data_IF_750921855130
#
_entry.id   IF_750921855130
#
_cell.length_a   1.000
_cell.length_b   1.000
_cell.length_c   1.000
_cell.angle_alpha   90.00
_cell.angle_beta   90.00
_cell.angle_gamma   90.00
#
_symmetry.space_group_name_H-M   'P 1'
#
loop_
_entity.id
_entity.type
_entity.pdbx_description
1 polymer ?
#
# COMPACT_ATOMS: atom_id res chain seq x y z
N UNK A 1 34.81 -8.43 -9.38
CA UNK A 1 34.23 -8.73 -9.95
C UNK A 1 33.23 -8.38 -10.12
N UNK A 2 33.56 -8.55 -9.66
CA UNK A 2 32.76 -8.93 -10.02
C UNK A 2 32.28 -8.33 -9.42
N UNK A 3 32.35 -8.22 -9.33
CA UNK A 3 31.42 -7.97 -9.40
C UNK A 3 30.77 -8.24 -9.68
N UNK A 4 30.96 -8.01 -9.65
CA UNK A 4 30.47 -8.01 -10.20
C UNK A 4 29.17 -7.76 -9.98
N UNK A 5 30.01 -7.38 -10.10
CA UNK A 5 29.11 -7.13 -10.21
C UNK A 5 27.94 -7.21 -10.48
N UNK A 6 28.24 -7.10 -10.49
CA UNK A 6 27.20 -7.06 -10.49
C UNK A 6 26.45 -7.09 -10.94
N UNK A 7 26.70 -6.04 -10.64
CA UNK A 7 25.77 -6.14 -10.92
C UNK A 7 25.39 -5.85 -10.92
N UNK A 8 25.74 -5.86 -10.82
CA UNK A 8 24.55 -6.05 -11.60
C UNK A 8 23.94 -5.93 -11.75
N UNK A 9 24.02 -6.14 -11.27
CA UNK A 9 22.63 -5.96 -11.76
C UNK A 9 22.38 -5.15 -10.97
N UNK A 10 22.56 -4.93 -10.72
CA UNK A 10 22.48 -3.92 -10.32
C UNK A 10 21.48 -3.28 -10.92
N UNK A 11 21.27 -2.87 -12.08
CA UNK A 11 20.17 -2.42 -12.27
C UNK A 11 19.14 -2.21 -12.02
N UNK A 12 18.70 -2.73 -11.68
CA UNK A 12 17.53 -3.00 -11.18
C UNK A 12 17.23 -2.53 -10.11
N UNK A 13 17.70 -1.81 -9.48
CA UNK A 13 17.54 -1.11 -8.27
C UNK A 13 16.36 -0.31 -8.24
N UNK A 14 15.33 0.13 -7.45
CA UNK A 14 14.12 0.45 -7.43
C UNK A 14 14.49 1.97 -7.62
N UNK A 15 13.62 2.88 -8.21
CA UNK A 15 13.41 3.76 -8.38
C UNK A 15 13.41 4.67 -6.98
N UNK A 16 14.55 5.66 -6.74
CA UNK A 16 14.31 6.52 -5.71
C UNK A 16 12.94 6.81 -4.98
N UNK A 17 12.38 7.39 -6.02
CA UNK A 17 10.79 7.92 -6.07
C UNK A 17 9.85 6.75 -5.75
N UNK A 18 10.38 5.84 -6.12
CA UNK A 18 8.83 4.76 -5.68
C UNK A 18 9.45 4.39 -4.02
N UNK A 19 10.66 4.33 -3.96
CA UNK A 19 11.17 4.09 -2.42
C UNK A 19 10.52 4.98 -1.26
N UNK A 20 10.58 6.07 -1.69
CA UNK A 20 10.54 7.50 -1.23
C UNK A 20 8.43 7.41 -0.67
N UNK A 21 7.92 6.86 -1.64
CA UNK A 21 6.38 6.64 -1.91
C UNK A 21 6.11 5.61 -1.02
N UNK A 22 6.89 4.42 -1.12
CA UNK A 22 6.40 3.02 0.20
C UNK A 22 6.72 3.93 1.46
N UNK A 23 8.00 4.19 1.58
CA UNK A 23 8.07 4.68 3.05
C UNK A 23 6.95 5.69 3.68
N UNK A 24 6.41 6.56 2.88
CA UNK A 24 5.77 7.28 3.00
C UNK A 24 4.37 6.67 3.55
N UNK A 25 4.01 5.52 2.54
CA UNK A 25 2.63 5.24 3.18
C UNK A 25 3.06 4.21 4.35
N UNK A 26 4.49 3.57 4.26
CA UNK A 26 4.43 2.48 5.77
C UNK A 26 4.23 4.02 6.91
N UNK A 27 4.82 5.27 7.09
CA UNK A 27 4.72 6.06 7.73
C UNK A 27 3.43 6.26 8.41
N UNK A 28 2.57 6.70 7.66
CA UNK A 28 1.55 6.58 7.58
C UNK A 28 0.63 5.15 8.32
N UNK A 29 0.95 3.82 8.07
CA UNK A 29 0.33 3.35 8.27
C UNK A 29 -0.96 2.75 7.90
N UNK A 30 -1.94 1.99 8.80
CA UNK A 30 -3.08 1.28 8.31
C UNK A 30 -3.96 2.41 8.01
N UNK A 31 -4.19 2.73 6.86
CA UNK A 31 -5.50 3.69 6.68
C UNK A 31 -6.44 3.43 6.92
N UNK A 32 -6.72 1.66 7.27
CA UNK A 32 -8.20 1.85 7.98
C UNK A 32 -7.80 2.05 9.16
N UNK A 33 -7.39 1.65 9.96
CA UNK A 33 -6.82 1.92 11.63
C UNK A 33 -7.04 3.34 11.85
N UNK A 34 -6.82 4.00 10.80
CA UNK A 34 -5.90 5.60 10.98
C UNK A 34 -6.92 6.23 10.63
N UNK A 35 -8.28 6.01 10.08
CA UNK A 35 -9.28 6.63 9.77
C UNK A 35 -10.26 6.19 10.39
N UNK A 36 -10.72 5.34 11.01
CA UNK A 36 -11.62 4.41 11.72
C UNK A 36 -11.49 4.34 13.16
N UNK A 37 -10.68 3.92 13.75
CA UNK A 37 -9.93 3.61 14.89
C UNK A 37 -8.86 4.79 15.24
N UNK A 38 -8.26 5.81 14.90
CA UNK A 38 -7.52 6.99 15.38
C UNK A 38 -6.44 6.22 15.35
N UNK A 39 -5.74 5.42 14.79
CA UNK A 39 -4.48 4.83 15.68
C UNK A 39 -3.38 4.45 14.47
N UNK A 40 -2.31 4.34 15.07
CA UNK A 40 -1.08 3.89 13.97
C UNK A 40 -1.18 2.41 13.99
N UNK A 41 -1.00 1.28 12.97
CA UNK A 41 -0.65 -0.38 12.88
C UNK A 41 0.36 -0.04 12.02
N UNK A 42 1.42 -0.72 11.84
CA UNK A 42 2.21 -1.68 11.22
C UNK A 42 1.47 -1.76 10.04
N UNK A 43 1.76 -1.08 8.85
CA UNK A 43 1.18 -1.84 7.62
C UNK A 43 1.77 -2.86 6.82
N UNK A 44 1.12 -3.27 5.84
CA UNK A 44 1.43 -4.22 4.63
C UNK A 44 1.19 -2.83 3.40
N UNK A 45 2.23 -3.01 2.40
CA UNK A 45 2.09 -2.09 0.95
C UNK A 45 0.76 -3.07 0.29
N UNK A 46 -0.19 -2.17 0.58
CA UNK A 46 -1.11 -3.45 -0.53
C UNK A 46 -1.38 -2.12 -1.77
N UNK A 47 -1.39 -3.17 -2.74
CA UNK A 47 -1.72 -2.68 -4.49
C UNK A 47 -3.07 -2.43 -4.44
N UNK A 48 -3.52 -1.78 -5.16
CA UNK A 48 -5.31 -1.72 -5.43
C UNK A 48 -5.43 -2.97 -6.15
N UNK A 49 -6.74 -3.58 -5.79
CA UNK A 49 -7.17 -4.58 -6.66
C UNK A 49 -8.22 -4.36 -7.67
N UNK A 50 -8.82 -5.02 -8.53
CA UNK A 50 -9.89 -4.88 -9.49
C UNK A 50 -9.62 -4.07 -10.22
N UNK A 51 -9.03 -2.88 -10.28
CA UNK A 51 -9.45 -1.57 -11.70
C UNK A 51 -8.26 -1.57 -12.61
N UNK A 52 -7.37 -2.38 -11.95
CA UNK A 52 -5.43 -2.31 -12.68
C UNK A 52 -5.85 -3.08 -13.93
N UNK A 53 -6.68 -3.71 -14.35
CA UNK A 53 -6.92 -4.19 -15.52
C UNK A 53 -5.51 -5.27 -15.99
N UNK A 54 -4.72 -5.89 -14.78
CA UNK A 54 -4.02 -6.70 -15.24
C UNK A 54 -2.54 -5.60 -14.92
N UNK A 55 -2.83 -4.26 -14.73
CA UNK A 55 -1.59 -3.46 -15.05
C UNK A 55 -1.19 -2.83 -13.26
N UNK A 56 -0.59 -3.56 -12.58
CA UNK A 56 0.15 -2.83 -11.61
C UNK A 56 0.53 -1.42 -11.37
N UNK A 57 0.07 -0.35 -10.91
CA UNK A 57 0.84 0.45 -11.12
C UNK A 57 1.18 0.92 -9.54
N UNK A 58 2.76 1.39 -9.66
CA UNK A 58 3.06 1.31 -8.16
C UNK A 58 2.68 2.88 -7.13
N UNK A 59 1.93 3.40 -8.14
CA UNK A 59 1.10 4.87 -7.54
C UNK A 59 -0.19 4.47 -6.04
N UNK A 60 -0.64 3.19 -7.11
CA UNK A 60 -1.65 3.07 -6.61
C UNK A 60 -1.84 1.96 -5.36
N UNK A 61 -0.74 2.56 -3.81
CA UNK A 61 -1.19 1.51 -2.97
C UNK A 61 -1.28 2.18 -1.71
N UNK A 62 -1.38 1.51 -0.64
CA UNK A 62 -2.70 1.75 0.71
C UNK A 62 -1.27 0.73 1.90
N UNK A 63 -1.15 1.53 3.15
CA UNK A 63 -1.19 0.90 3.90
C UNK A 63 -2.13 -0.04 4.50
N UNK A 64 -2.23 -1.17 4.99
CA UNK A 64 -3.11 -2.42 5.40
C UNK A 64 -2.42 -2.97 6.31
N UNK A 65 -2.92 -3.03 7.81
CA UNK A 65 -2.51 -3.88 8.78
C UNK A 65 -3.01 -5.30 8.08
N UNK A 66 -2.08 -6.39 9.11
CA UNK A 66 -2.80 -7.74 8.72
C UNK A 66 -3.75 -8.36 8.84
N UNK A 67 -4.67 -7.45 10.24
CA UNK A 67 -6.14 -8.06 10.11
C UNK A 67 -7.00 -6.79 8.73
N UNK A 68 -5.92 -5.68 8.18
CA UNK A 68 -7.40 -5.27 7.50
C UNK A 68 -6.58 -5.77 5.62
N UNK A 69 -5.39 -6.07 5.77
CA UNK A 69 -5.13 -7.07 4.51
C UNK A 69 -5.88 -8.43 4.19
N UNK A 70 -5.23 -8.88 4.84
CA UNK A 70 -5.65 -10.54 5.25
C UNK A 70 -6.28 -11.45 5.93
N UNK A 71 -6.64 -10.23 6.72
CA UNK A 71 -7.56 -11.15 8.07
C UNK A 71 -8.62 -10.96 7.96
N UNK A 72 -9.94 -11.38 9.18
CA UNK A 72 -11.03 -11.49 8.92
C UNK A 72 -11.96 -10.33 8.23
N UNK A 73 -11.40 -9.48 8.63
CA UNK A 73 -12.13 -8.14 7.88
C UNK A 73 -11.15 -7.42 7.29
N UNK A 74 -10.01 -8.48 6.71
CA UNK A 74 -9.31 -7.82 5.35
C UNK A 74 -9.67 -7.73 3.91
N UNK A 75 -9.13 -7.24 3.14
CA UNK A 75 -9.89 -6.68 1.88
C UNK A 75 -9.30 -7.94 1.16
N UNK A 76 -8.55 -8.57 1.09
CA UNK A 76 -8.30 -10.05 0.37
C UNK A 76 -8.88 -10.93 0.85
N UNK A 77 -9.76 -10.82 2.44
CA UNK A 77 -10.83 -11.88 2.65
C UNK A 77 -12.14 -11.64 1.97
N UNK A 78 -12.32 -11.07 2.06
CA UNK A 78 -13.62 -10.36 0.71
C UNK A 78 -13.92 -8.96 0.70
N UNK A 79 -13.42 -8.71 -0.72
CA UNK A 79 -13.32 -7.13 -1.16
C UNK A 79 -14.61 -6.37 -0.96
N UNK A 80 -15.85 -7.52 -1.07
CA UNK A 80 -16.81 -6.20 -1.31
C UNK A 80 -17.43 -6.05 0.36
N UNK A 81 -17.17 -6.98 1.35
CA UNK A 81 -17.06 -6.55 2.32
C UNK A 81 -16.51 -5.71 2.89
N UNK A 82 -14.89 -6.32 2.79
CA UNK A 82 -14.63 -4.84 3.11
C UNK A 82 -14.71 -3.08 2.74
N UNK A 83 -14.74 -3.52 1.35
CA UNK A 83 -15.22 -1.80 1.10
C UNK A 83 -16.76 -1.11 1.58
N UNK A 84 -17.49 -1.97 1.79
CA UNK A 84 -18.62 -1.75 2.31
C UNK A 84 -18.58 -1.26 4.16
N UNK A 85 -17.77 -1.73 4.30
CA UNK A 85 -17.61 -1.75 5.83
C UNK A 85 -16.25 -0.23 5.97
N UNK A 86 -15.21 -0.10 5.17
CA UNK A 86 -14.39 0.84 5.18
C UNK A 86 -14.00 2.05 4.12
N UNK A 87 -14.82 1.37 3.22
CA UNK A 87 -14.67 2.12 2.18
C UNK A 87 -14.15 1.96 1.16
N UNK A 88 -14.20 1.80 -0.34
CA UNK A 88 -14.20 1.76 -1.54
C UNK A 88 -12.06 1.73 -1.49
N UNK A 89 -11.11 0.87 -2.26
CA UNK A 89 -10.03 0.99 -2.16
C UNK A 89 -9.58 2.31 -3.02
N UNK A 90 -10.47 3.05 -3.57
CA UNK A 90 -10.03 3.77 -4.32
C UNK A 90 -10.11 5.67 -2.79
N UNK A 91 -11.75 5.12 -2.19
CA UNK A 91 -11.22 6.10 -1.87
C UNK A 91 -10.73 6.12 -0.24
N UNK A 92 -9.70 5.19 -0.18
CA UNK A 92 -9.08 5.24 1.20
C UNK A 92 -7.47 5.53 -0.08
N UNK A 93 -7.64 5.49 -1.07
CA UNK A 93 -6.36 5.72 -1.85
C UNK A 93 -6.00 7.38 -1.71
N UNK A 94 -7.33 7.72 -2.05
CA UNK A 94 -7.29 9.48 -2.06
C UNK A 94 -7.16 9.41 -0.35
N UNK A 95 -7.44 8.98 0.97
CA UNK A 95 -7.45 9.74 2.08
C UNK A 95 -5.67 9.05 2.36
N UNK A 96 -5.59 8.37 1.96
CA UNK A 96 -3.96 7.79 2.40
C UNK A 96 -3.06 8.80 1.33
N UNK A 97 -3.69 9.29 0.39
CA UNK A 97 -2.60 10.72 -0.56
C UNK A 97 -2.89 12.07 0.53
N UNK A 98 -3.81 12.34 0.80
CA UNK A 98 -3.79 13.36 1.46
C UNK A 98 -3.03 13.68 2.29
N UNK A 99 -2.32 12.15 3.35
CA UNK A 99 -1.94 12.27 4.48
C UNK A 99 -0.39 12.48 3.91
N UNK A 100 0.05 11.44 2.88
CA UNK A 100 1.07 11.37 2.35
C UNK A 100 1.91 12.96 2.02
N UNK A 101 0.83 13.67 1.40
CA UNK A 101 1.50 14.69 0.66
C UNK A 101 1.63 15.75 1.85
N UNK A 102 3.16 16.95 1.73
CA UNK A 102 2.38 17.79 2.84
C UNK A 102 2.57 18.47 2.09
#
# INVERSE_FOLDING_TARGET
>A
MQNNKGSRKIAKKPNLAKRKHYQAVVSVGCIVCRLHYGVHSDPCVHHLTGAGMGKRDEDRVIGLCHEHHQGNTGVHHNTKVFEEKFGTQEYLLEEMNKLIIK
#
